data_IF_010800954673
#
_entry.id   IF_010800954673
#
_cell.length_a   1.000
_cell.length_b   1.000
_cell.length_c   1.000
_cell.angle_alpha   90.00
_cell.angle_beta   90.00
_cell.angle_gamma   90.00
#
_symmetry.space_group_name_H-M   'P 1'
#
loop_
_entity.id
_entity.type
_entity.pdbx_description
1 polymer ?
#
# COMPACT_ATOMS: atom_id res chain seq x y z
N UNK A 1 -29.23 0.78 18.26
CA UNK A 1 -30.31 1.06 19.58
C UNK A 1 -31.77 0.45 19.23
N UNK A 2 -32.49 0.23 20.09
CA UNK A 2 -34.39 -0.57 20.13
C UNK A 2 -34.84 0.08 19.31
N UNK A 3 -34.67 1.54 19.17
CA UNK A 3 -35.66 2.18 18.19
C UNK A 3 -37.03 2.71 19.15
N UNK A 4 -37.00 2.71 20.55
CA UNK A 4 -37.90 3.32 21.10
C UNK A 4 -37.64 4.76 21.63
N UNK A 5 -38.71 5.63 21.77
CA UNK A 5 -38.53 6.62 22.48
C UNK A 5 -37.84 6.24 24.06
N UNK A 6 -37.24 7.64 24.36
CA UNK A 6 -36.72 7.53 25.86
C UNK A 6 -37.76 7.39 26.96
N UNK A 7 -37.44 6.43 27.03
CA UNK A 7 -38.98 5.88 28.73
C UNK A 7 -39.87 4.95 28.09
N UNK A 8 -40.20 5.08 26.91
CA UNK A 8 -40.83 3.85 26.05
C UNK A 8 -40.72 2.22 26.38
N UNK A 9 -41.90 1.83 26.94
CA UNK A 9 -41.85 0.48 26.67
C UNK A 9 -41.63 -0.14 25.39
N UNK A 10 -40.93 -1.13 25.85
CA UNK A 10 -40.59 -2.55 24.25
C UNK A 10 -41.05 -3.88 24.95
N UNK A 11 -42.20 -4.82 24.19
CA UNK A 11 -42.44 -5.32 24.82
C UNK A 11 -42.49 -6.75 23.37
N UNK A 12 -41.93 -7.97 23.88
CA UNK A 12 -41.86 -9.25 23.23
C UNK A 12 -43.14 -9.27 21.92
N UNK A 13 -43.35 -8.88 20.84
CA UNK A 13 -44.01 -9.03 19.94
C UNK A 13 -45.25 -10.49 20.47
N UNK A 14 -46.70 -10.39 20.81
CA UNK A 14 -47.40 -11.17 21.53
C UNK A 14 -47.43 -12.40 20.01
N UNK A 15 -47.92 -11.25 18.78
CA UNK A 15 -48.25 -12.56 17.52
C UNK A 15 -47.09 -13.45 17.27
N UNK A 16 -46.07 -13.38 17.14
CA UNK A 16 -44.47 -14.07 16.64
C UNK A 16 -44.12 -14.79 17.88
N UNK A 17 -44.64 -14.37 19.38
CA UNK A 17 -43.48 -14.92 20.63
C UNK A 17 -42.54 -13.95 20.36
N UNK A 18 -42.03 -13.20 19.58
CA UNK A 18 -40.36 -12.57 19.77
C UNK A 18 -39.90 -13.54 18.24
N UNK A 19 -40.12 -14.40 17.76
CA UNK A 19 -39.52 -14.85 16.61
C UNK A 19 -39.33 -13.77 15.44
N UNK A 20 -40.51 -12.89 15.32
CA UNK A 20 -40.05 -11.74 14.43
C UNK A 20 -40.94 -12.12 12.80
N UNK A 21 -40.89 -13.67 12.93
CA UNK A 21 -41.28 -14.51 11.42
C UNK A 21 -42.44 -15.17 12.04
N UNK A 22 -43.50 -15.65 10.84
CA UNK A 22 -44.42 -16.63 10.89
C UNK A 22 -44.52 -17.53 9.96
N UNK A 23 -44.79 -19.04 10.32
CA UNK A 23 -44.90 -20.14 9.26
C UNK A 23 -46.07 -20.03 8.65
N UNK A 24 -46.51 -19.76 7.31
CA UNK A 24 -47.55 -19.96 6.39
C UNK A 24 -47.21 -21.45 5.48
N UNK A 25 -48.36 -22.29 6.10
CA UNK A 25 -48.30 -23.33 5.17
C UNK A 25 -49.03 -23.04 3.62
N UNK A 26 -48.99 -22.95 2.72
CA UNK A 26 -49.31 -22.67 1.01
C UNK A 26 -49.46 -24.37 0.81
N UNK A 27 -51.04 -24.30 0.01
CA UNK A 27 -51.57 -25.72 -0.32
C UNK A 27 -51.26 -25.19 -2.01
N UNK A 28 -50.12 -26.12 -2.22
CA UNK A 28 -49.58 -26.34 -3.95
C UNK A 28 -50.08 -27.41 -4.76
N UNK A 29 -50.33 -27.09 -5.75
CA UNK A 29 -50.55 -28.78 -7.15
C UNK A 29 -49.74 -30.13 -5.79
N UNK A 30 -48.01 -29.63 -5.99
CA UNK A 30 -47.71 -30.33 -5.57
C UNK A 30 -47.25 -31.08 -4.34
N UNK A 31 -48.01 -30.48 -3.04
CA UNK A 31 -48.26 -30.91 -1.81
C UNK A 31 -48.50 -29.46 -1.32
N UNK A 32 -48.18 -29.80 0.62
CA UNK A 32 -48.07 -28.54 1.47
C UNK A 32 -46.24 -27.51 0.90
N UNK A 33 -46.32 -26.50 0.97
CA UNK A 33 -45.25 -26.13 1.43
C UNK A 33 -45.41 -24.96 2.68
N UNK A 34 -44.30 -24.68 3.38
CA UNK A 34 -44.43 -24.43 4.52
C UNK A 34 -43.42 -23.03 4.49
N UNK A 35 -43.93 -21.95 3.78
CA UNK A 35 -42.95 -20.46 3.99
C UNK A 35 -43.10 -19.92 5.24
N UNK A 36 -42.15 -18.67 5.27
CA UNK A 36 -41.49 -17.77 6.22
C UNK A 36 -41.55 -16.78 5.68
N UNK A 37 -43.08 -16.36 6.23
CA UNK A 37 -43.09 -14.61 6.01
C UNK A 37 -42.53 -13.55 7.42
N UNK A 38 -42.08 -12.29 7.37
CA UNK A 38 -42.07 -11.54 8.67
C UNK A 38 -43.75 -11.08 9.43
N UNK A 39 -42.95 -11.28 10.04
CA UNK A 39 -44.63 -11.02 11.08
C UNK A 39 -44.99 -9.58 11.39
N UNK A 40 -46.49 -9.52 10.72
CA UNK A 40 -46.92 -8.41 10.26
C UNK A 40 -47.40 -7.03 11.01
N UNK A 41 -47.21 -7.33 12.34
CA UNK A 41 -47.68 -6.64 13.73
C UNK A 41 -46.00 -6.21 14.59
N UNK A 42 -44.94 -6.52 14.33
CA UNK A 42 -43.94 -6.38 14.31
C UNK A 42 -42.73 -6.50 13.34
N UNK A 43 -43.07 -6.58 11.89
CA UNK A 43 -42.35 -6.42 10.96
C UNK A 43 -40.98 -6.80 10.94
N UNK A 44 -40.61 -7.99 11.21
CA UNK A 44 -39.81 -9.18 11.36
C UNK A 44 -38.75 -8.68 12.77
N UNK A 45 -38.69 -7.57 13.64
CA UNK A 45 -38.13 -7.08 15.09
C UNK A 45 -38.22 -8.19 16.46
N UNK A 46 -39.25 -8.66 15.88
CA UNK A 46 -39.39 -9.32 17.20
C UNK A 46 -40.64 -9.28 18.21
N UNK A 47 -40.34 -7.52 18.29
CA UNK A 47 -40.52 -6.83 19.35
C UNK A 47 -41.73 -5.86 18.99
N UNK A 48 -42.83 -5.46 19.62
CA UNK A 48 -42.93 -4.40 19.74
C UNK A 48 -43.05 -2.77 20.72
N UNK A 49 -43.00 -1.82 20.11
CA UNK A 49 -42.66 -0.04 20.62
C UNK A 49 -43.98 0.35 20.85
N UNK A 50 -44.14 0.52 21.78
CA UNK A 50 -45.62 1.47 22.39
C UNK A 50 -45.27 3.16 21.63
N UNK A 51 -43.89 3.46 21.59
CA UNK A 51 -43.38 4.72 21.32
C UNK A 51 -42.50 4.35 20.73
N UNK A 52 -42.39 4.60 19.00
CA UNK A 52 -41.27 4.50 18.23
C UNK A 52 -40.12 6.23 18.31
N UNK A 53 -39.04 5.50 18.25
CA UNK A 53 -38.48 6.90 18.42
C UNK A 53 -38.58 8.06 16.99
N UNK A 54 -38.54 9.30 17.55
CA UNK A 54 -38.68 10.79 16.44
C UNK A 54 -37.75 10.07 15.63
N UNK A 55 -36.51 10.09 16.04
CA UNK A 55 -35.23 10.66 15.59
C UNK A 55 -34.46 9.59 14.40
N UNK A 56 -34.67 8.28 14.82
CA UNK A 56 -34.88 6.99 13.69
C UNK A 56 -36.03 6.43 13.65
N UNK A 57 -37.17 6.66 13.52
CA UNK A 57 -38.93 6.16 13.78
C UNK A 57 -38.64 4.41 13.57
N UNK A 58 -38.31 4.27 14.54
CA UNK A 58 -38.32 2.89 15.23
C UNK A 58 -36.90 2.26 14.39
N UNK A 59 -36.48 2.80 13.95
CA UNK A 59 -35.67 1.88 12.98
C UNK A 59 -34.52 1.44 13.87
N UNK A 60 -34.05 2.27 14.82
CA UNK A 60 -32.98 1.84 15.59
C UNK A 60 -31.22 2.43 14.95
N UNK A 61 -31.86 2.67 13.33
CA UNK A 61 -30.04 3.50 13.27
C UNK A 61 -30.68 4.87 12.61
N UNK A 62 -29.70 5.76 12.50
CA UNK A 62 -29.75 7.20 12.17
C UNK A 62 -28.48 6.99 10.76
N UNK A 63 -28.76 7.49 9.89
CA UNK A 63 -27.22 8.35 9.43
C UNK A 63 -26.47 9.23 10.08
N UNK A 64 -25.35 9.19 9.90
CA UNK A 64 -24.28 9.79 11.47
C UNK A 64 -23.53 9.79 10.60
N UNK A 65 -22.40 11.51 10.44
CA UNK A 65 -20.84 11.30 9.95
C UNK A 65 -20.16 11.30 11.28
N UNK A 66 -19.24 10.16 10.89
CA UNK A 66 -18.31 10.00 11.67
C UNK A 66 -16.87 9.95 11.29
N UNK A 67 -16.10 10.93 12.31
CA UNK A 67 -14.60 11.32 11.79
C UNK A 67 -13.84 9.67 12.36
N UNK A 68 -13.05 8.88 11.45
CA UNK A 68 -12.28 7.62 11.94
C UNK A 68 -10.62 7.96 11.62
N UNK A 69 -9.90 7.70 12.94
CA UNK A 69 -8.66 7.47 12.50
C UNK A 69 -8.46 6.06 11.79
N UNK A 70 -7.35 6.33 10.84
CA UNK A 70 -6.70 5.13 10.86
C UNK A 70 -4.87 5.28 11.06
N UNK A 71 -4.66 4.51 11.83
CA UNK A 71 -3.08 3.98 11.87
C UNK A 71 -2.43 3.53 10.54
N UNK A 72 -1.85 4.11 9.57
CA UNK A 72 -1.32 2.68 8.60
C UNK A 72 0.09 2.76 9.09
N UNK A 73 0.24 1.42 8.98
CA UNK A 73 1.51 0.98 9.50
C UNK A 73 2.63 0.78 8.72
N UNK A 74 3.99 1.32 8.99
CA UNK A 74 5.15 1.33 8.03
C UNK A 74 4.94 0.23 7.15
N UNK A 75 6.02 -0.16 5.99
CA UNK A 75 5.72 -0.88 4.54
C UNK A 75 4.33 -1.48 4.24
N UNK A 76 3.36 -1.03 4.37
CA UNK A 76 2.27 -1.38 3.63
C UNK A 76 2.27 -0.99 2.59
N UNK A 77 1.79 -1.62 1.62
CA UNK A 77 2.07 -1.53 -0.05
C UNK A 77 0.62 -1.38 -0.78
N UNK A 78 0.67 -1.08 -1.77
CA UNK A 78 -0.47 -0.92 -2.51
C UNK A 78 -1.62 -2.05 -2.73
N UNK A 79 -3.06 -2.17 -2.67
CA UNK A 79 -4.01 -3.22 -2.65
C UNK A 79 -3.81 -3.65 -1.71
N UNK A 80 -3.26 -3.60 -0.79
CA UNK A 80 -2.61 -4.09 0.86
C UNK A 80 -4.52 -3.21 1.77
N UNK A 81 -5.04 -3.79 2.50
CA UNK A 81 -6.18 -3.27 3.35
C UNK A 81 -6.08 -3.13 4.76
N UNK A 82 -6.17 -2.00 5.41
CA UNK A 82 -6.69 -1.72 7.02
C UNK A 82 -8.13 -2.28 7.50
N UNK A 83 -8.07 -3.23 8.01
CA UNK A 83 -9.76 -3.39 8.85
C UNK A 83 -9.54 -2.56 10.30
N UNK A 84 -10.89 -1.94 9.99
CA UNK A 84 -11.01 -1.27 11.72
C UNK A 84 -12.45 -1.78 11.50
N UNK A 85 -12.11 -2.51 12.66
CA UNK A 85 -13.00 -3.32 13.08
C UNK A 85 -14.31 -2.81 14.39
N UNK A 86 -15.50 -2.85 13.96
CA UNK A 86 -16.94 -1.91 14.28
C UNK A 86 -16.69 -0.95 13.84
N UNK A 87 -16.15 -0.05 12.99
CA UNK A 87 -16.35 0.95 12.25
C UNK A 87 -17.01 0.67 11.26
N UNK A 88 -17.94 0.04 10.45
CA UNK A 88 -18.62 0.03 9.33
C UNK A 88 -20.03 0.26 9.93
N UNK A 89 -20.80 0.01 9.19
CA UNK A 89 -22.00 0.83 9.00
C UNK A 89 -23.15 -0.09 10.39
N UNK A 90 -23.66 0.60 11.07
CA UNK A 90 -24.76 -0.17 12.10
C UNK A 90 -25.36 -1.71 11.50
N UNK A 91 -25.14 -2.33 12.43
CA UNK A 91 -25.91 -3.97 12.29
C UNK A 91 -27.30 -3.69 12.53
N UNK A 92 -27.82 -4.71 11.44
CA UNK A 92 -29.70 -5.12 12.26
C UNK A 92 -29.74 -5.07 13.44
N UNK A 93 -30.93 -4.93 14.25
CA UNK A 93 -30.94 -4.53 16.08
C UNK A 93 -30.99 -6.57 16.29
N UNK A 94 -29.50 -6.17 17.16
CA UNK A 94 -28.78 -7.00 17.87
C UNK A 94 -27.58 -7.96 17.38
N UNK A 95 -27.41 -7.26 15.89
CA UNK A 95 -26.09 -7.61 15.22
C UNK A 95 -24.83 -6.09 15.43
N UNK A 96 -23.58 -6.82 15.77
CA UNK A 96 -22.59 -5.82 15.52
C UNK A 96 -22.63 -5.01 14.48
N UNK A 97 -21.75 -3.78 14.99
CA UNK A 97 -21.40 -2.99 13.28
C UNK A 97 -20.81 -3.63 12.46
N UNK A 98 -20.74 -3.71 11.30
CA UNK A 98 -19.47 -4.04 10.26
C UNK A 98 -18.33 -2.85 11.15
N UNK A 99 -17.61 -3.76 9.93
CA UNK A 99 -16.36 -3.00 9.30
C UNK A 99 -15.74 -2.29 8.47
N UNK A 100 -15.15 -1.56 8.92
CA UNK A 100 -14.88 -0.69 7.64
C UNK A 100 -13.08 -1.24 6.88
N UNK A 101 -13.47 -1.39 5.87
CA UNK A 101 -11.98 -1.58 4.92
C UNK A 101 -11.25 -0.09 4.18
N UNK A 102 -10.43 -0.11 4.66
CA UNK A 102 -9.49 1.06 4.42
C UNK A 102 -8.27 0.51 3.13
N UNK A 103 -8.32 0.21 1.70
CA UNK A 103 -7.45 0.45 0.72
C UNK A 103 -6.67 1.27 0.50
N UNK A 104 -5.11 1.12 0.71
CA UNK A 104 -4.55 1.77 0.70
C UNK A 104 -3.37 1.77 -0.87
N UNK A 105 -3.38 3.14 -1.56
CA UNK A 105 -3.07 3.42 -2.39
C UNK A 105 -1.65 3.88 -2.29
N UNK A 106 -0.61 3.51 -2.76
CA UNK A 106 0.89 4.20 -2.97
C UNK A 106 1.22 5.59 -3.76
N UNK A 107 1.33 6.36 -4.00
CA UNK A 107 1.90 7.46 -4.98
C UNK A 107 2.81 7.34 -5.40
N UNK A 108 3.01 7.47 -6.88
CA UNK A 108 4.79 7.22 -6.99
C UNK A 108 5.21 8.69 -6.83
N UNK A 109 6.59 8.07 -6.86
CA UNK A 109 7.46 9.36 -6.21
C UNK A 109 8.89 9.45 -7.33
N UNK A 110 8.80 11.05 -7.33
CA UNK A 110 9.77 11.21 -9.02
C UNK A 110 11.30 10.19 -8.62
N UNK A 111 12.05 10.77 -7.19
CA UNK A 111 13.06 10.06 -6.97
C UNK A 111 13.43 8.88 -7.09
N UNK A 112 12.10 7.77 -6.32
CA UNK A 112 12.39 6.37 -5.96
C UNK A 112 11.37 5.72 -6.70
N UNK A 113 11.66 4.36 -7.28
CA UNK A 113 11.18 3.40 -7.12
C UNK A 113 10.30 2.11 -6.58
N UNK A 114 9.71 1.73 -5.77
CA UNK A 114 9.69 0.75 -4.80
C UNK A 114 9.17 -0.63 -5.60
N UNK A 115 10.29 -2.00 -5.07
CA UNK A 115 10.55 -2.86 -5.50
C UNK A 115 9.98 -3.75 -4.55
N UNK A 116 9.12 -3.86 -4.47
CA UNK A 116 8.60 -4.95 -2.79
C UNK A 116 9.20 -4.12 -1.84
N UNK A 117 10.10 -4.95 -1.66
CA UNK A 117 10.73 -3.93 0.12
C UNK A 117 12.14 -3.16 -0.15
N UNK A 118 12.29 -3.02 -0.98
CA UNK A 118 13.51 -2.64 -1.38
C UNK A 118 13.20 -1.50 -2.03
N UNK A 119 14.31 -0.52 -2.49
CA UNK A 119 13.87 0.93 -3.22
C UNK A 119 14.74 1.56 -3.72
N UNK A 120 14.63 1.86 -5.35
CA UNK A 120 15.27 2.39 -6.43
C UNK A 120 15.06 3.39 -6.32
N UNK A 121 16.77 3.94 -6.48
CA UNK A 121 17.09 5.33 -6.68
C UNK A 121 18.20 5.06 -7.33
N UNK A 122 17.92 6.04 -8.91
CA UNK A 122 18.96 6.34 -9.58
C UNK A 122 19.91 7.70 -9.53
N UNK A 123 20.77 7.75 -9.10
CA UNK A 123 22.00 8.95 -9.36
C UNK A 123 22.80 9.27 -10.15
N UNK A 124 23.04 10.51 -10.81
CA UNK A 124 23.58 11.01 -11.66
C UNK A 124 24.56 11.33 -10.85
N UNK A 125 25.74 10.92 -12.26
CA UNK A 125 27.54 10.82 -11.77
C UNK A 125 28.18 11.56 -13.03
N UNK A 126 28.84 12.91 -13.09
CA UNK A 126 29.87 13.09 -14.29
C UNK A 126 30.66 11.85 -14.28
N UNK A 127 31.00 11.73 -15.87
CA UNK A 127 32.23 11.10 -16.24
C UNK A 127 33.40 11.26 -15.46
N UNK A 128 33.55 12.12 -14.96
CA UNK A 128 35.11 12.79 -14.38
C UNK A 128 34.89 12.14 -12.83
N UNK A 129 33.97 12.18 -12.48
CA UNK A 129 33.78 12.00 -10.93
C UNK A 129 33.71 10.62 -10.99
N UNK A 130 33.24 9.45 -12.10
CA UNK A 130 33.03 8.03 -11.75
C UNK A 130 34.58 7.59 -11.96
N UNK A 131 35.41 8.28 -12.99
CA UNK A 131 36.90 8.04 -13.66
C UNK A 131 37.79 8.38 -12.13
N UNK A 132 37.63 9.31 -11.37
CA UNK A 132 38.37 9.73 -10.09
C UNK A 132 38.13 8.83 -9.08
N UNK A 133 36.39 8.55 -8.79
CA UNK A 133 36.14 8.06 -7.51
C UNK A 133 35.47 9.81 -6.96
N UNK A 134 34.69 9.51 -6.16
CA UNK A 134 34.09 10.40 -5.46
C UNK A 134 32.93 9.99 -4.33
N UNK A 135 32.45 11.14 -3.61
CA UNK A 135 31.57 10.92 -2.46
C UNK A 135 30.33 11.80 -3.32
N UNK A 136 29.24 10.84 -2.99
CA UNK A 136 27.32 11.54 -3.09
C UNK A 136 26.64 11.46 -2.15
N UNK A 137 25.40 12.13 -1.86
CA UNK A 137 24.67 12.59 -0.61
C UNK A 137 23.52 11.79 -1.83
N UNK A 138 22.77 10.95 -1.42
CA UNK A 138 21.88 10.07 -1.70
C UNK A 138 20.60 10.15 -0.73
N UNK A 139 19.25 10.71 -1.59
CA UNK A 139 18.37 10.93 -0.53
C UNK A 139 17.66 9.39 -0.26
N UNK A 140 17.25 9.03 1.06
CA UNK A 140 16.64 7.77 1.30
C UNK A 140 15.29 8.48 1.92
N UNK A 141 14.56 6.79 2.23
CA UNK A 141 13.47 7.22 2.97
C UNK A 141 13.38 7.94 4.09
N UNK A 142 14.35 7.71 5.00
CA UNK A 142 14.48 8.02 6.12
C UNK A 142 15.27 9.84 6.55
N UNK A 143 15.81 10.25 5.54
CA UNK A 143 17.18 11.11 5.28
C UNK A 143 17.90 11.17 3.94
N UNK A 144 19.08 11.68 4.36
CA UNK A 144 20.57 11.61 3.40
C UNK A 144 21.11 10.68 3.66
N UNK A 145 22.42 9.90 3.26
CA UNK A 145 23.28 9.15 3.49
C UNK A 145 24.05 9.14 2.47
N UNK A 146 25.83 9.24 2.82
CA UNK A 146 26.52 9.64 2.13
C UNK A 146 27.03 8.50 1.54
N UNK A 147 27.34 8.16 0.44
CA UNK A 147 27.77 7.02 -0.70
C UNK A 147 29.06 7.24 -1.59
N UNK A 148 29.85 5.93 -1.33
CA UNK A 148 31.19 6.45 -1.96
C UNK A 148 30.82 5.59 -3.81
N UNK A 149 31.42 6.49 -4.34
CA UNK A 149 31.18 5.97 -5.80
C UNK A 149 32.84 6.10 -6.17
N UNK A 150 33.41 4.74 -6.56
CA UNK A 150 34.59 4.16 -6.37
C UNK A 150 35.42 4.52 -8.02
N UNK A 151 36.67 5.13 -7.87
CA UNK A 151 36.98 5.33 -9.03
C UNK A 151 36.66 4.15 -10.32
N UNK A 152 36.62 4.53 -11.44
CA UNK A 152 35.83 3.44 -12.44
C UNK A 152 34.74 2.77 -12.19
N UNK A 153 33.86 3.55 -11.31
CA UNK A 153 32.87 2.96 -11.79
C UNK A 153 31.88 3.07 -13.04
N UNK A 154 31.50 1.93 -13.32
CA UNK A 154 30.86 1.66 -14.76
C UNK A 154 29.01 2.07 -14.80
N UNK A 155 28.79 2.94 -15.64
CA UNK A 155 27.23 2.81 -15.74
C UNK A 155 26.30 1.67 -15.61
N UNK A 156 25.58 2.15 -14.55
CA UNK A 156 24.47 0.95 -14.37
C UNK A 156 25.63 0.17 -13.26
N UNK A 157 25.95 0.24 -13.00
CA UNK A 157 26.13 -0.04 -11.39
C UNK A 157 25.71 -0.14 -10.28
N UNK A 158 25.39 -1.29 -9.57
CA UNK A 158 24.69 -0.92 -8.46
C UNK A 158 25.42 -0.71 -7.08
N UNK A 159 24.62 0.64 -5.99
CA UNK A 159 25.52 0.08 -4.63
C UNK A 159 24.62 0.19 -3.80
N UNK A 160 24.49 -1.16 -2.79
CA UNK A 160 23.23 -1.18 -2.10
C UNK A 160 23.71 -1.00 -0.47
N UNK A 161 22.91 0.02 -0.12
CA UNK A 161 22.37 0.44 1.37
C UNK A 161 21.61 -0.20 1.86
N UNK A 162 22.40 -1.47 3.08
CA UNK A 162 22.04 -2.23 3.33
C UNK A 162 20.88 -1.65 4.61
N UNK A 163 19.46 -2.27 4.78
CA UNK A 163 18.35 -1.72 5.37
C UNK A 163 18.00 -0.50 5.56
N UNK A 164 17.92 0.48 4.16
CA UNK A 164 17.44 1.48 3.86
C UNK A 164 16.24 1.43 2.91
N UNK A 165 16.01 0.20 2.69
CA UNK A 165 14.48 -0.01 2.19
C UNK A 165 13.19 -0.08 3.20
N UNK A 166 12.69 -0.79 2.90
CA UNK A 166 11.04 -0.44 3.40
C UNK A 166 11.04 -1.48 4.56
N UNK A 167 10.07 -1.68 5.48
CA UNK A 167 10.23 -2.60 7.03
C UNK A 167 9.32 -3.56 6.12
N UNK A 168 9.09 -4.77 6.54
CA UNK A 168 8.24 -5.66 6.53
C UNK A 168 7.07 -5.22 7.98
N UNK A 169 5.74 -5.57 7.29
CA UNK A 169 4.93 -5.01 7.71
C UNK A 169 4.48 -5.55 9.42
N UNK A 170 4.77 -5.49 10.62
CA UNK A 170 4.88 -6.14 11.56
C UNK A 170 5.99 -6.76 11.83
N UNK A 171 7.31 -6.69 11.12
CA UNK A 171 8.20 -7.41 11.27
C UNK A 171 9.41 -6.85 11.81
N UNK A 172 10.64 -7.13 12.09
CA UNK A 172 11.69 -6.64 12.57
C UNK A 172 12.48 -6.30 11.02
N UNK A 173 12.63 -6.95 10.38
CA UNK A 173 13.58 -7.24 8.45
C UNK A 173 12.88 -5.72 7.91
N UNK A 174 14.02 -5.00 7.55
CA UNK A 174 14.03 -4.38 6.70
C UNK A 174 14.46 -4.47 5.12
N UNK A 175 13.73 -3.87 3.81
CA UNK A 175 14.50 -4.18 2.33
C UNK A 175 15.69 -3.32 2.50
N UNK A 176 16.48 -3.27 1.05
CA UNK A 176 17.44 -2.18 1.44
C UNK A 176 17.37 -1.18 -0.14
N UNK A 177 18.08 -0.15 0.22
CA UNK A 177 18.01 1.01 -0.93
C UNK A 177 19.30 0.38 -2.22
N UNK A 178 19.32 0.20 -3.47
CA UNK A 178 19.59 -0.04 -4.58
C UNK A 178 19.96 1.41 -4.85
N UNK A 179 20.98 1.76 -5.24
CA UNK A 179 21.08 2.59 -5.69
C UNK A 179 21.84 2.81 -7.17
N UNK A 180 21.44 3.13 -8.39
CA UNK A 180 22.07 2.97 -9.76
C UNK A 180 22.78 4.67 -10.10
N UNK A 181 24.15 4.02 -10.56
CA UNK A 181 24.63 5.07 -10.60
C UNK A 181 24.50 4.86 -12.26
N UNK A 182 24.41 6.34 -12.70
CA UNK A 182 24.07 6.56 -14.09
C UNK A 182 24.98 7.80 -14.36
N UNK A 183 25.83 7.34 -15.41
CA UNK A 183 27.47 8.17 -15.55
C UNK A 183 26.99 8.70 -16.67
N UNK A 184 27.18 10.01 -16.48
CA UNK A 184 26.52 11.53 -17.60
C UNK A 184 27.95 11.92 -18.42
N UNK A 185 27.91 11.42 -19.72
CA UNK A 185 29.32 12.18 -20.42
C UNK A 185 28.60 13.15 -20.70
N UNK A 186 28.69 14.68 -20.94
CA UNK A 186 28.29 15.90 -21.43
C UNK A 186 28.90 15.48 -22.84
N UNK A 187 28.11 16.60 -23.98
CA UNK A 187 28.39 16.78 -24.91
C UNK A 187 29.43 17.72 -24.97
N UNK A 188 30.74 17.54 -25.74
CA UNK A 188 31.91 18.86 -25.86
C UNK A 188 31.94 19.46 -27.26
N UNK A 189 31.10 20.93 -27.24
CA UNK A 189 30.74 21.36 -28.55
C UNK A 189 31.82 22.67 -28.93
N UNK A 190 32.88 22.85 -28.13
CA UNK A 190 33.56 23.89 -28.59
C UNK A 190 35.36 22.68 -28.67
N UNK A 191 35.90 23.80 -29.48
CA UNK A 191 37.42 23.47 -29.78
C UNK A 191 38.17 23.05 -28.80
N UNK A 192 38.09 24.49 -28.02
CA UNK A 192 39.30 24.39 -27.07
C UNK A 192 39.20 22.77 -25.76
N UNK A 193 37.50 22.61 -25.69
CA UNK A 193 37.21 21.34 -24.97
C UNK A 193 37.71 19.88 -25.26
N UNK A 194 37.77 19.96 -27.04
CA UNK A 194 37.83 18.79 -27.24
C UNK A 194 39.87 18.71 -27.60
N UNK A 195 40.46 19.98 -27.67
CA UNK A 195 41.89 19.57 -27.34
C UNK A 195 41.95 19.55 -25.91
N UNK A 196 41.42 19.82 -24.85
CA UNK A 196 42.11 19.94 -23.76
C UNK A 196 41.44 18.08 -23.05
N UNK A 197 41.02 17.46 -23.49
CA UNK A 197 40.70 15.96 -23.68
C UNK A 197 41.53 15.21 -23.86
N UNK A 198 42.09 15.53 -25.59
CA UNK A 198 43.03 14.99 -26.16
C UNK A 198 44.66 14.69 -25.38
N UNK A 199 45.32 14.75 -24.74
CA UNK A 199 46.02 15.06 -24.01
C UNK A 199 45.44 13.36 -22.96
N UNK A 200 44.10 13.71 -22.19
CA UNK A 200 43.80 12.48 -21.25
C UNK A 200 43.38 11.21 -22.28
N UNK A 201 43.09 11.25 -23.20
CA UNK A 201 42.45 10.31 -24.06
C UNK A 201 43.83 9.22 -24.47
N UNK A 202 45.09 10.41 -24.79
CA UNK A 202 45.94 9.34 -25.25
C UNK A 202 46.60 8.73 -24.43
N UNK A 203 46.56 9.54 -22.88
CA UNK A 203 47.15 8.84 -22.14
C UNK A 203 46.21 7.94 -21.13
N UNK A 204 44.74 7.65 -21.35
CA UNK A 204 44.08 6.20 -21.13
C UNK A 204 44.10 5.22 -22.07
N UNK A 205 44.14 5.50 -23.32
CA UNK A 205 45.40 4.33 -24.73
C UNK A 205 46.17 4.05 -23.96
N UNK A 206 47.27 4.57 -23.22
CA UNK A 206 48.52 3.83 -23.15
C UNK A 206 48.57 3.12 -21.96
N UNK A 207 48.39 4.10 -20.89
CA UNK A 207 48.36 3.86 -18.80
C UNK A 207 46.20 3.41 -18.73
N UNK A 208 45.89 3.16 -19.42
CA UNK A 208 44.35 2.83 -18.71
C UNK A 208 44.13 1.59 -18.51
N UNK A 209 43.43 1.19 -17.33
CA UNK A 209 43.63 -0.04 -17.15
C UNK A 209 41.77 -0.60 -16.49
N UNK A 210 40.95 -1.16 -18.34
CA UNK A 210 39.74 -1.19 -17.77
C UNK A 210 39.29 -2.30 -17.28
N UNK A 211 40.10 -2.81 -16.31
CA UNK A 211 39.57 -3.33 -14.90
C UNK A 211 39.36 -5.19 -15.36
N UNK A 212 39.10 -5.83 -14.71
CA UNK A 212 39.16 -7.08 -15.18
C UNK A 212 37.78 -7.38 -14.96
N UNK A 213 37.44 -6.73 -15.45
CA UNK A 213 35.13 -6.69 -15.36
C UNK A 213 35.24 -7.46 -16.88
N UNK A 214 34.80 -9.07 -17.34
CA UNK A 214 34.44 -9.90 -18.15
C UNK A 214 33.30 -8.66 -19.20
N UNK A 215 33.81 -8.13 -20.00
CA UNK A 215 32.93 -7.28 -20.54
C UNK A 215 31.31 -8.42 -21.12
N UNK A 216 30.62 -7.16 -21.32
CA UNK A 216 28.99 -7.71 -21.34
C UNK A 216 28.93 -9.08 -22.30
N UNK A 217 30.00 -9.44 -23.46
CA UNK A 217 30.36 -10.63 -24.19
C UNK A 217 31.00 -11.82 -23.14
N UNK A 218 31.69 -11.49 -22.22
CA UNK A 218 32.68 -12.52 -21.44
C UNK A 218 31.28 -13.13 -20.64
N UNK A 219 30.34 -11.98 -19.70
CA UNK A 219 29.88 -12.53 -18.72
C UNK A 219 28.37 -13.77 -19.60
N UNK A 220 28.03 -13.60 -21.00
CA UNK A 220 26.93 -13.70 -21.59
C UNK A 220 27.52 -15.09 -21.76
N UNK A 221 28.67 -15.48 -22.26
CA UNK A 221 29.13 -16.74 -22.86
C UNK A 221 29.42 -17.69 -21.69
N UNK A 222 29.31 -17.09 -20.40
CA UNK A 222 29.74 -17.98 -19.16
C UNK A 222 28.14 -18.46 -18.92
N UNK A 223 27.15 -17.52 -19.13
CA UNK A 223 25.80 -18.18 -18.72
C UNK A 223 25.36 -19.08 -19.99
N UNK A 224 26.03 -19.20 -20.98
CA UNK A 224 25.18 -20.34 -21.97
C UNK A 224 25.93 -21.51 -21.91
N UNK A 225 27.40 -21.65 -20.57
CA UNK A 225 27.89 -23.03 -20.69
C UNK A 225 27.66 -23.88 -19.91
#
# INVERSE_FOLDING_TARGET
>A
GVGAAPGAEVHTCATCGGAGQMRQAVSTPLGQMVRQTPCPSCRGTGREISTPCGTCGGRGRVRARSTVSVRVPAGIATGQRIRLQGRGGAGDPGAPDGDLYVEVRVLPDDRFIRDDLDIIHEVSVPVTAAMTGTTVSVPTIEGEEQVEVRAGTQPGAEIRLKGKGFPVVHGRQHGDQVVIVDVRVPRITSDEGREALRPLSEHLEEHGDDGDDEGFFGRLRHAFR
#
